data_IF_803216718210
#
_entry.id   IF_803216718210
#
_cell.length_a   1.000
_cell.length_b   1.000
_cell.length_c   1.000
_cell.angle_alpha   90.00
_cell.angle_beta   90.00
_cell.angle_gamma   90.00
#
_symmetry.space_group_name_H-M   'P 1'
#
loop_
_entity.id
_entity.type
_entity.pdbx_description
1 polymer ?
#
# COMPACT_ATOMS: atom_id res chain seq x y z
N UNK A 1 -10.26 -8.89 15.32
CA UNK A 1 -10.87 -8.41 13.92
C UNK A 1 -10.56 -7.16 13.25
N UNK A 2 -10.20 -7.17 12.62
CA UNK A 2 -9.28 -7.83 11.39
C UNK A 2 -8.19 -6.97 11.07
N UNK A 3 -7.07 -7.48 11.20
CA UNK A 3 -6.04 -7.47 10.44
C UNK A 3 -5.24 -7.77 8.70
N UNK A 4 -6.38 -7.70 7.96
CA UNK A 4 -6.02 -7.98 6.38
C UNK A 4 -6.00 -6.67 5.89
N UNK A 5 -6.21 -5.44 6.26
CA UNK A 5 -6.78 -3.66 5.23
C UNK A 5 -5.09 -3.42 5.54
N UNK A 6 -4.69 -3.45 4.67
CA UNK A 6 -3.55 -1.89 4.38
C UNK A 6 -3.19 -0.81 4.36
N UNK A 7 -4.49 -0.36 3.44
CA UNK A 7 -4.52 0.68 3.19
C UNK A 7 -5.62 1.41 4.43
N UNK A 8 -6.50 0.60 4.70
CA UNK A 8 -7.20 1.11 6.11
C UNK A 8 -6.60 0.73 7.64
N UNK A 9 -5.60 0.34 7.32
CA UNK A 9 -5.00 0.21 8.88
C UNK A 9 -3.66 1.43 8.60
N UNK A 10 -3.22 1.82 7.62
CA UNK A 10 -1.98 2.52 7.56
C UNK A 10 -2.46 3.77 7.64
N UNK A 11 -4.22 4.13 7.12
CA UNK A 11 -4.68 5.40 7.34
C UNK A 11 -4.98 5.59 9.06
N UNK A 12 -5.60 4.60 9.24
CA UNK A 12 -5.99 4.80 10.86
C UNK A 12 -4.39 5.10 11.98
N UNK A 13 -3.52 4.20 11.24
CA UNK A 13 -2.09 4.82 11.86
C UNK A 13 -1.73 6.01 11.50
N UNK A 14 -1.63 6.46 10.41
CA UNK A 14 -1.07 8.18 9.99
C UNK A 14 -2.60 8.45 10.58
N UNK A 15 -2.90 8.32 11.46
CA UNK A 15 -4.01 9.33 12.02
C UNK A 15 -5.07 9.59 11.10
N UNK A 16 -5.90 9.29 9.99
CA UNK A 16 -6.38 9.93 8.96
C UNK A 16 -8.03 9.43 9.32
N UNK A 17 -8.68 9.85 8.95
CA UNK A 17 -10.02 9.67 8.47
C UNK A 17 -10.54 9.16 6.93
N UNK A 18 -11.18 8.41 6.97
CA UNK A 18 -11.30 8.36 5.50
C UNK A 18 -11.61 9.32 4.65
N UNK A 19 -12.41 10.28 5.05
CA UNK A 19 -12.51 11.77 4.11
C UNK A 19 -11.39 12.24 4.09
N UNK A 20 -10.48 12.28 4.66
CA UNK A 20 -8.97 13.18 4.87
C UNK A 20 -8.61 12.37 3.57
N UNK A 21 -8.35 10.96 3.90
CA UNK A 21 -7.43 10.10 2.70
C UNK A 21 -8.30 10.86 1.28
N UNK A 22 -9.93 10.96 1.06
CA UNK A 22 -10.27 11.06 0.13
C UNK A 22 -9.89 11.90 -0.45
N UNK A 23 -9.86 13.62 0.47
CA UNK A 23 -9.31 14.75 -0.12
C UNK A 23 -8.04 14.72 -0.53
N UNK A 24 -6.99 14.23 0.10
CA UNK A 24 -5.81 13.62 -0.33
C UNK A 24 -5.70 13.27 -1.38
N UNK A 25 -6.38 12.11 -1.96
CA UNK A 25 -6.46 11.33 -3.49
C UNK A 25 -7.26 12.03 -4.10
N UNK A 26 -8.24 13.34 -4.31
CA UNK A 26 -9.00 13.99 -5.16
C UNK A 26 -10.32 13.00 -5.40
N UNK A 27 -10.65 12.34 -4.98
CA UNK A 27 -11.72 11.20 -5.01
C UNK A 27 -12.78 11.22 -4.05
N UNK A 28 -14.10 11.04 -4.35
CA UNK A 28 -14.99 11.12 -3.43
C UNK A 28 -14.63 10.12 -2.22
N UNK A 29 -15.24 10.23 -0.80
CA UNK A 29 -15.20 9.23 0.47
C UNK A 29 -15.86 7.48 -0.06
N UNK A 30 -16.71 7.73 -0.51
CA UNK A 30 -17.46 6.53 -1.23
C UNK A 30 -16.38 5.72 -1.94
N UNK A 31 -15.21 6.73 -2.94
CA UNK A 31 -14.65 5.53 -3.59
C UNK A 31 -13.29 5.30 -2.86
N UNK A 32 -12.97 5.75 -1.63
CA UNK A 32 -12.25 5.05 -0.82
C UNK A 32 -12.94 4.49 0.37
N UNK A 33 -13.73 4.84 0.95
CA UNK A 33 -14.43 2.66 1.05
C UNK A 33 -14.41 2.15 0.65
N UNK A 34 -15.30 1.97 -0.90
CA UNK A 34 -14.87 0.67 -2.33
C UNK A 34 -13.78 0.66 -1.92
N UNK A 35 -12.56 1.58 -2.24
CA UNK A 35 -11.44 0.98 -2.26
C UNK A 35 -10.13 -0.05 -1.17
N UNK A 36 -11.14 0.28 -0.03
CA UNK A 36 -10.83 -0.52 1.66
C UNK A 36 -11.36 -1.93 0.99
N UNK A 37 -12.27 -1.72 0.85
CA UNK A 37 -13.78 -3.35 0.05
C UNK A 37 -12.66 -3.69 -0.75
N UNK A 38 -12.33 -3.45 -1.42
CA UNK A 38 -11.61 -4.20 -3.04
C UNK A 38 -9.93 -4.58 -2.73
N UNK A 39 -9.35 -3.84 -2.06
CA UNK A 39 -8.31 -4.74 -1.39
C UNK A 39 -8.62 -5.92 -0.67
N UNK A 40 -9.67 -6.07 0.09
CA UNK A 40 -10.04 -7.70 0.46
C UNK A 40 -9.88 -8.69 -0.16
N UNK A 41 -10.52 -7.92 -1.90
CA UNK A 41 -11.02 -8.68 -3.02
C UNK A 41 -9.72 -9.32 -4.06
N UNK A 42 -8.79 -8.60 -3.43
CA UNK A 42 -7.81 -8.56 -4.44
C UNK A 42 -8.25 -7.90 -6.18
N UNK A 43 -8.88 -6.67 -5.81
CA UNK A 43 -9.80 -5.96 -6.73
C UNK A 43 -8.93 -4.43 -7.14
N UNK A 44 -7.74 -4.27 -6.23
CA UNK A 44 -6.99 -2.71 -6.14
C UNK A 44 -6.05 -3.05 -7.06
N UNK A 45 -5.87 -2.24 -8.00
CA UNK A 45 -4.92 -1.97 -8.38
C UNK A 45 -3.62 -1.68 -8.27
N UNK A 46 -1.96 -2.04 -8.32
CA UNK A 46 -1.09 -1.52 -7.80
C UNK A 46 -1.06 0.19 -8.23
N UNK A 47 -1.41 0.86 -9.29
CA UNK A 47 -1.34 2.11 -9.47
C UNK A 47 -2.29 2.95 -7.97
N UNK A 48 -3.43 2.25 -7.60
CA UNK A 48 -3.73 2.98 -6.65
C UNK A 48 -3.57 2.54 -5.40
N UNK A 49 -2.82 1.62 -5.30
CA UNK A 49 -1.81 1.44 -3.53
C UNK A 49 -0.94 2.05 -3.50
N UNK A 50 -0.17 2.70 -4.97
CA UNK A 50 0.66 3.28 -5.05
C UNK A 50 0.17 5.02 -4.33
N UNK A 51 -0.48 5.47 -5.18
CA UNK A 51 -1.31 6.41 -4.73
C UNK A 51 -2.03 7.15 -3.18
N UNK A 52 -2.89 5.19 -2.75
CA UNK A 52 -3.04 5.57 -1.44
C UNK A 52 -1.90 5.76 -0.38
N UNK A 53 -0.75 4.85 -0.79
CA UNK A 53 0.29 5.21 -0.19
C UNK A 53 0.63 6.64 -0.16
N UNK A 54 1.08 7.20 -0.92
CA UNK A 54 2.07 8.46 -1.43
C UNK A 54 0.70 9.45 -0.81
N UNK A 55 -0.24 9.80 -0.57
CA UNK A 55 -1.45 10.80 0.14
C UNK A 55 -1.13 10.38 1.29
N UNK A 56 -0.97 8.99 2.16
CA UNK A 56 -0.61 8.30 3.90
C UNK A 56 0.64 9.26 3.87
N UNK A 57 1.29 9.43 3.18
CA UNK A 57 2.95 9.65 3.21
C UNK A 57 3.51 8.75 3.18
N UNK A 58 3.37 8.06 2.82
CA UNK A 58 4.04 6.41 3.01
C UNK A 58 4.47 5.73 1.72
N UNK A 59 5.39 4.61 1.86
CA UNK A 59 6.03 4.19 0.39
C UNK A 59 5.44 3.03 0.56
N UNK A 60 4.49 2.46 -1.41
CA UNK A 60 4.33 1.04 -1.32
C UNK A 60 5.62 0.56 -2.35
N UNK A 61 5.78 -0.62 -1.49
CA UNK A 61 7.04 -1.82 -2.46
C UNK A 61 6.03 -2.86 -2.74
N UNK A 62 6.11 -2.92 -4.07
CA UNK A 62 5.93 -4.59 -4.59
C UNK A 62 6.66 -5.68 -5.32
N UNK A 63 6.82 -6.80 -4.29
CA UNK A 63 8.00 -7.94 -4.71
C UNK A 63 6.97 -9.11 -4.55
N UNK A 64 7.68 -9.55 -6.04
CA UNK A 64 7.32 -11.02 -6.40
C UNK A 64 8.54 -11.84 -5.83
N UNK A 65 8.34 -13.07 -4.55
CA UNK A 65 9.56 -13.75 -4.19
C UNK A 65 9.35 -14.99 -4.49
N UNK A 66 10.71 -15.66 -4.68
CA UNK A 66 11.01 -17.12 -5.14
C UNK A 66 10.33 -17.79 -4.03
N UNK A 67 9.02 -19.15 -4.61
CA UNK A 67 8.67 -19.94 -2.91
C UNK A 67 10.13 -20.43 -2.85
N UNK A 68 11.25 -21.07 -3.43
CA UNK A 68 12.02 -21.47 -2.62
C UNK A 68 13.11 -20.81 -1.92
N UNK A 69 12.65 -18.66 -1.51
CA UNK A 69 13.71 -18.62 -0.73
C UNK A 69 12.54 -17.60 0.62
N UNK A 70 11.71 -18.76 0.83
CA UNK A 70 10.67 -18.73 2.37
C UNK A 70 11.35 -19.02 3.30
N UNK A 71 13.06 -19.83 3.41
CA UNK A 71 13.28 -20.40 4.53
C UNK A 71 14.92 -19.31 4.87
N UNK A 72 14.77 -18.04 4.90
CA UNK A 72 15.98 -16.91 5.59
C UNK A 72 15.05 -15.91 6.13
N UNK A 73 14.94 -16.07 7.01
CA UNK A 73 14.88 -14.82 8.38
C UNK A 73 16.12 -13.95 8.22
N UNK A 74 16.29 -13.08 7.30
CA UNK A 74 17.23 -11.94 7.50
C UNK A 74 17.08 -10.98 6.38
N UNK A 75 16.42 -10.82 5.79
CA UNK A 75 16.34 -9.53 5.26
C UNK A 75 16.57 -8.34 5.59
N UNK A 76 17.52 -7.94 6.69
CA UNK A 76 18.05 -6.59 7.47
C UNK A 76 18.71 -6.08 6.31
N UNK A 77 18.66 -4.83 5.91
CA UNK A 77 19.84 -3.77 5.40
C UNK A 77 20.30 -4.66 4.00
N UNK A 78 19.85 -5.09 3.14
CA UNK A 78 20.30 -5.07 1.52
C UNK A 78 19.96 -4.23 0.64
N UNK A 79 20.12 -3.18 0.80
CA UNK A 79 19.51 -2.18 -0.06
C UNK A 79 19.05 -2.67 -1.55
N UNK A 80 17.54 -2.84 -1.95
CA UNK A 80 17.43 -3.05 -3.11
C UNK A 80 18.55 -2.56 -4.42
N UNK A 81 19.60 -3.39 -5.07
CA UNK A 81 20.29 -2.88 -6.20
C UNK A 81 19.76 -2.71 -6.93
N UNK A 82 18.79 -1.48 -7.33
CA UNK A 82 17.91 -0.85 -8.41
C UNK A 82 18.88 -0.28 -8.95
N UNK A 83 19.55 -0.52 -10.09
CA UNK A 83 19.58 0.69 -10.86
C UNK A 83 18.85 1.41 -11.47
N UNK A 84 18.90 2.85 -11.55
CA UNK A 84 17.58 3.89 -11.48
C UNK A 84 18.60 4.41 -12.75
N UNK A 85 17.67 3.72 -14.04
CA UNK A 85 18.08 4.43 -15.38
C UNK A 85 17.23 5.47 -15.72
N UNK A 86 17.99 6.87 -15.10
CA UNK A 86 17.38 7.96 -15.76
C UNK A 86 17.27 8.20 -17.42
N UNK A 87 16.49 8.82 -17.84
CA UNK A 87 16.28 8.87 -19.00
C UNK A 87 16.03 9.93 -19.52
#
# INVERSE_FOLDING_TARGET
MSDLFWIRNMRIKQGLKGFQLAERMQVSAARISMLEKDETRGGVTLKMMARAAAAMGCKFEYRIVPLAESSTEEAGSRKPRYRVVQK
#
